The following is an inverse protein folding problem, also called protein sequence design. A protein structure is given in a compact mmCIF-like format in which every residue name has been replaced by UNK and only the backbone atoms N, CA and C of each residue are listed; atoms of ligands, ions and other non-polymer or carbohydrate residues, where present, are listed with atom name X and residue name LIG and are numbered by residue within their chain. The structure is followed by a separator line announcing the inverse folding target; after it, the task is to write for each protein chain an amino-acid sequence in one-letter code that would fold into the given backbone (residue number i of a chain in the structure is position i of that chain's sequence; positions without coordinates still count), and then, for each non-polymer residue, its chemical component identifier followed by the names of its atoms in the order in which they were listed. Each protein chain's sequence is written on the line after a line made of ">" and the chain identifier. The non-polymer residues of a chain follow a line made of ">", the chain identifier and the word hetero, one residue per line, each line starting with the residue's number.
data_IF_809757393879
#
_entry.id   IF_809757393879
#
_cell.length_a   1.000
_cell.length_b   1.000
_cell.length_c   1.000
_cell.angle_alpha   90.00
_cell.angle_beta   90.00
_cell.angle_gamma   90.00
#
_symmetry.space_group_name_H-M   'P 1'
#
loop_
_entity.id
_entity.type
_entity.pdbx_description
1 polymer ?
#
# COMPACT_ATOMS: atom_id res chain seq x y z
N UNK A 1 23.70 7.72 24.37
CA UNK A 1 22.77 8.82 23.92
C UNK A 1 21.26 8.43 23.93
N UNK A 2 20.29 8.76 23.92
CA UNK A 2 18.75 8.73 24.47
C UNK A 2 18.04 8.85 23.67
N UNK A 3 18.22 9.79 22.64
CA UNK A 3 17.13 10.60 21.82
C UNK A 3 17.02 9.75 20.41
N UNK A 4 18.40 9.35 19.54
CA UNK A 4 17.36 8.55 18.67
C UNK A 4 16.49 7.72 18.70
N UNK A 5 17.41 6.42 20.02
CA UNK A 5 16.40 5.24 20.00
C UNK A 5 14.95 5.59 20.05
N UNK A 6 14.47 6.94 20.37
CA UNK A 6 12.92 7.23 21.16
C UNK A 6 12.41 7.98 19.44
N UNK A 7 13.27 9.00 19.55
CA UNK A 7 12.99 9.03 17.80
C UNK A 7 12.34 7.84 16.95
N UNK A 8 13.37 6.72 16.89
CA UNK A 8 12.99 5.59 15.71
C UNK A 8 11.77 4.98 16.57
N UNK A 9 11.73 4.95 17.87
CA UNK A 9 10.33 4.65 18.81
C UNK A 9 8.96 5.24 18.39
N UNK A 10 9.55 6.51 18.45
CA UNK A 10 7.75 6.95 18.09
C UNK A 10 7.61 7.20 16.62
N UNK A 11 8.40 7.26 15.77
CA UNK A 11 8.35 7.09 13.72
C UNK A 11 7.53 5.82 14.06
N UNK A 12 8.28 4.36 14.71
CA UNK A 12 7.60 3.11 14.18
C UNK A 12 6.33 2.99 14.49
N UNK A 13 6.04 3.42 15.90
CA UNK A 13 4.40 3.54 16.88
C UNK A 13 3.85 4.03 15.68
N UNK A 14 4.36 5.32 15.12
CA UNK A 14 3.16 6.00 14.62
C UNK A 14 2.81 5.23 12.93
N UNK A 15 3.85 4.81 12.63
CA UNK A 15 3.66 3.69 11.43
C UNK A 15 2.85 2.50 11.91
N UNK A 16 3.24 1.96 13.09
CA UNK A 16 2.34 1.12 13.21
C UNK A 16 0.50 1.10 13.22
N UNK A 17 0.50 2.51 14.42
CA UNK A 17 -0.51 2.75 14.20
C UNK A 17 -1.56 3.30 13.22
N UNK A 18 -1.26 3.41 12.38
CA UNK A 18 -1.18 3.74 10.69
C UNK A 18 -2.05 2.68 10.39
N UNK A 19 -1.26 1.26 10.24
CA UNK A 19 -1.03 0.26 9.41
C UNK A 19 -2.43 -0.51 10.16
N UNK A 20 -2.15 -0.42 11.52
CA UNK A 20 -2.97 -1.09 12.54
C UNK A 20 -4.95 -0.27 12.28
N UNK A 21 -4.90 0.80 11.82
CA UNK A 21 -5.79 1.23 11.87
C UNK A 21 -6.72 0.87 10.34
N UNK A 22 -5.46 0.77 9.19
CA UNK A 22 -6.12 0.11 8.13
C UNK A 22 -6.17 -1.19 7.92
N UNK A 23 -5.67 -2.09 8.79
CA UNK A 23 -5.68 -3.33 9.32
C UNK A 23 -7.14 -3.50 9.76
N UNK A 24 -7.99 -3.03 10.54
CA UNK A 24 -8.88 -2.96 11.42
C UNK A 24 -10.18 -2.66 10.22
N UNK A 25 -9.74 -1.79 9.55
CA UNK A 25 -11.00 -1.10 8.63
C UNK A 25 -11.11 -1.88 7.59
N UNK A 26 -9.73 -3.13 6.46
CA UNK A 26 -9.69 -3.26 5.85
C UNK A 26 -8.64 -4.18 5.92
N UNK A 27 -8.85 -5.58 6.79
CA UNK A 27 -7.93 -6.45 7.09
C UNK A 27 -7.13 -7.11 5.76
N UNK A 28 -6.08 -7.12 5.43
CA UNK A 28 -5.13 -7.54 4.65
C UNK A 28 -4.10 -8.12 5.51
N UNK A 29 -3.77 -9.65 5.42
CA UNK A 29 -2.17 -10.22 6.00
C UNK A 29 -0.72 -9.55 5.88
N UNK A 30 -1.23 -8.38 4.62
CA UNK A 30 0.33 -7.54 4.50
C UNK A 30 0.33 -6.47 5.54
N UNK A 31 -0.88 -5.64 6.00
CA UNK A 31 -0.84 -5.14 6.79
C UNK A 31 -0.69 -5.40 8.28
N UNK A 32 -0.93 -6.33 8.48
CA UNK A 32 -1.23 -6.78 10.06
C UNK A 32 0.08 -7.40 10.29
N UNK A 33 0.84 -8.12 9.51
CA UNK A 33 2.62 -8.34 9.52
C UNK A 33 3.23 -7.24 9.67
N UNK A 34 3.13 -6.24 8.95
CA UNK A 34 4.03 -4.74 8.79
C UNK A 34 3.19 -4.17 10.12
N UNK A 35 2.28 -4.07 10.43
CA UNK A 35 1.85 -3.55 11.93
C UNK A 35 2.71 -4.20 13.08
N UNK A 36 2.79 -5.04 12.85
CA UNK A 36 3.38 -6.02 14.07
C UNK A 36 5.00 -5.88 13.93
N UNK A 37 5.15 -5.61 12.81
CA UNK A 37 6.94 -5.69 12.46
C UNK A 37 7.35 -4.30 13.28
N UNK A 38 6.56 -3.01 12.93
CA UNK A 38 6.93 -1.84 13.66
C UNK A 38 6.17 -1.69 15.16
N UNK A 39 5.54 -2.79 15.48
CA UNK A 39 5.09 -2.31 16.64
C UNK A 39 6.31 -3.12 17.60
N UNK A 40 7.01 -3.58 17.00
CA UNK A 40 8.26 -4.70 17.82
C UNK A 40 9.30 -3.83 17.70
N UNK A 41 9.49 -3.02 16.56
CA UNK A 41 10.81 -2.16 16.16
C UNK A 41 10.23 -1.09 17.71
N UNK A 42 8.87 -0.42 17.26
CA UNK A 42 8.69 0.75 18.41
C UNK A 42 9.38 -0.05 19.33
N UNK A 43 9.47 -1.37 20.11
CA UNK A 43 9.30 -2.02 21.60
C UNK A 43 10.78 -2.01 21.50
N UNK A 44 11.32 -2.56 20.73
CA UNK A 44 13.11 -2.54 20.38
C UNK A 44 13.84 -1.34 21.19
N UNK A 45 13.44 -0.52 20.04
CA UNK A 45 14.13 1.19 20.10
C UNK A 45 13.37 1.93 21.69
N UNK A 46 11.92 1.58 22.09
CA UNK A 46 11.73 1.97 23.61
C UNK A 46 12.23 1.18 24.55
N UNK A 47 12.90 0.00 24.03
CA UNK A 47 13.46 -0.68 25.45
C UNK A 47 15.09 -0.36 25.40
N UNK A 48 15.58 0.13 23.81
CA UNK A 48 16.84 0.61 24.38
C UNK A 48 16.74 2.11 24.67
N UNK A 49 16.11 2.77 24.76
CA UNK A 49 15.89 4.49 25.08
C UNK A 49 15.49 4.10 27.19
N UNK A 50 14.42 3.03 27.40
CA UNK A 50 14.08 2.79 28.90
C UNK A 50 15.69 2.13 29.13
N UNK A 51 16.70 1.10 28.58
CA UNK A 51 18.03 0.74 29.51
C UNK A 51 18.85 1.65 29.39
N UNK A 52 18.97 2.64 28.47
CA UNK A 52 20.07 3.78 28.69
C UNK A 52 19.51 5.42 29.53
N UNK A 53 18.41 4.94 29.75
CA UNK A 53 17.21 5.97 30.88
C UNK A 53 17.27 5.35 31.95
N UNK A 54 17.13 4.18 32.19
CA UNK A 54 16.58 4.04 33.85
C UNK A 54 17.61 2.79 33.90
N UNK A 55 18.24 2.31 33.75
CA UNK A 55 19.94 0.89 33.73
C UNK A 55 18.92 0.32 32.94
N UNK A 56 19.95 -1.03 32.75
CA UNK A 56 19.59 -2.01 31.82
C UNK A 56 19.49 -3.04 32.91
N UNK A 57 18.59 -3.98 32.92
CA UNK A 57 18.65 -6.05 32.79
C UNK A 57 17.99 -6.50 32.41
N UNK A 58 18.08 -7.51 32.58
CA UNK A 58 17.86 -9.25 31.83
C UNK A 58 16.95 -9.00 30.82
N UNK A 59 15.96 -8.83 31.89
CA UNK A 59 14.51 -8.42 30.99
C UNK A 59 14.47 -7.31 29.73
N UNK A 60 15.04 -6.29 29.88
CA UNK A 60 14.82 -5.53 28.91
C UNK A 60 15.89 -5.79 27.95
N UNK A 61 17.46 -6.45 28.22
CA UNK A 61 18.40 -6.47 26.82
C UNK A 61 17.19 -8.05 26.36
N UNK A 62 16.74 -9.15 26.92
CA UNK A 62 16.10 -9.81 26.56
C UNK A 62 14.73 -9.08 25.38
N UNK A 63 13.86 -8.43 25.96
CA UNK A 63 12.95 -7.61 25.02
C UNK A 63 13.57 -7.14 23.98
N UNK A 64 14.77 -5.95 23.78
CA UNK A 64 15.11 -5.75 22.47
C UNK A 64 15.27 -6.97 21.94
N UNK A 65 16.01 -8.35 22.17
CA UNK A 65 16.36 -9.03 20.93
C UNK A 65 15.34 -9.71 21.07
N UNK A 66 14.13 -9.88 21.55
CA UNK A 66 12.96 -10.94 20.59
C UNK A 66 12.62 -10.08 19.74
N UNK A 67 12.20 -8.28 19.69
CA UNK A 67 11.49 -7.60 18.94
C UNK A 67 12.31 -6.77 18.07
N UNK A 68 13.49 -6.88 18.06
CA UNK A 68 14.57 -5.63 16.90
C UNK A 68 15.30 -6.68 16.24
N UNK A 69 16.11 -7.38 16.31
CA UNK A 69 17.39 -7.52 15.77
C UNK A 69 17.06 -8.33 13.86
N UNK A 70 16.02 -9.04 14.37
CA UNK A 70 15.86 -9.90 13.34
C UNK A 70 14.14 -10.53 12.96
N UNK A 71 13.39 -10.33 14.23
CA UNK A 71 11.48 -10.32 13.56
C UNK A 71 11.44 -9.25 12.60
N UNK A 72 11.73 -8.27 13.15
CA UNK A 72 11.41 -6.63 12.26
C UNK A 72 11.53 -6.92 10.83
N UNK A 73 12.57 -6.67 10.89
CA UNK A 73 13.37 -8.09 8.95
C UNK A 73 12.76 -8.71 8.66
N UNK A 74 12.27 -10.09 9.29
CA UNK A 74 11.66 -11.17 8.94
C UNK A 74 9.70 -10.77 8.92
N UNK A 75 9.24 -10.13 9.51
CA UNK A 75 7.55 -9.82 9.30
C UNK A 75 7.61 -8.82 7.82
N UNK A 76 8.55 -8.09 7.96
CA UNK A 76 8.37 -7.02 6.81
C UNK A 76 8.69 -7.70 5.48
N UNK A 77 9.34 -8.26 5.61
CA UNK A 77 9.72 -9.56 4.30
C UNK A 77 8.91 -10.19 4.22
N UNK A 78 8.04 -10.85 5.06
CA UNK A 78 6.86 -11.61 4.89
C UNK A 78 5.76 -10.87 4.73
N UNK A 79 5.55 -9.70 4.91
CA UNK A 79 4.31 -8.87 4.31
C UNK A 79 4.62 -8.13 2.94
N UNK A 80 6.05 -8.13 2.77
CA UNK A 80 6.44 -7.42 0.97
C UNK A 80 5.98 -8.83 0.15
N UNK A 81 6.71 -10.14 0.76
CA UNK A 81 6.19 -12.15 0.41
C UNK A 81 4.11 -11.51 0.07
N UNK A 82 3.57 -11.14 0.90
CA UNK A 82 1.85 -11.25 0.88
C UNK A 82 1.55 -9.93 -0.51
N UNK A 83 2.39 -8.87 -0.70
CA UNK A 83 2.26 -8.31 -1.61
C UNK A 83 2.77 -8.67 -3.02
N UNK A 84 3.42 -9.65 -3.22
CA UNK A 84 3.73 -9.89 -4.08
C UNK A 84 3.88 -11.45 -4.82
N UNK A 85 3.26 -12.18 -3.81
CA UNK A 85 2.78 -13.81 -4.23
C UNK A 85 1.48 -13.87 -3.25
N UNK A 86 0.79 -13.26 -3.25
CA UNK A 86 -0.77 -13.23 -2.18
C UNK A 86 -1.23 -14.64 -2.20
N UNK A 87 -1.28 -15.56 -3.23
CA UNK A 87 -1.79 -17.21 -3.39
C UNK A 87 -0.58 -18.22 -2.52
N UNK A 88 0.25 -18.00 -2.87
CA UNK A 88 1.44 -18.86 -2.11
C UNK A 88 1.69 -18.70 -0.39
N UNK A 89 1.25 -17.30 -0.08
CA UNK A 89 1.60 -16.91 0.90
C UNK A 89 0.42 -17.19 1.48
N UNK A 90 -0.64 -17.30 0.98
CA UNK A 90 -2.41 -17.77 2.05
C UNK A 90 -1.92 -19.24 2.33
N UNK A 91 -1.29 -20.11 1.89
CA UNK A 91 -0.64 -21.08 2.20
C UNK A 91 0.26 -21.63 2.82
N UNK A 92 1.78 -20.56 3.11
CA UNK A 92 2.76 -21.01 3.67
C UNK A 92 2.93 -19.52 4.56
N UNK A 93 2.49 -18.76 4.62
CA UNK A 93 3.12 -17.41 5.47
C UNK A 93 2.53 -17.51 6.65
N UNK A 94 1.11 -17.94 7.37
CA UNK A 94 1.68 -18.76 8.68
C UNK A 94 2.15 -19.16 9.20
N UNK A 95 2.33 -20.02 8.69
CA UNK A 95 3.62 -21.44 9.08
C UNK A 95 5.04 -20.93 9.07
N UNK A 96 5.28 -19.65 8.00
CA UNK A 96 6.91 -19.53 7.97
C UNK A 96 6.65 -18.15 9.11
N UNK A 97 5.83 -17.44 9.07
CA UNK A 97 6.20 -16.60 10.56
C UNK A 97 5.96 -17.11 11.64
N UNK A 98 4.84 -18.09 11.72
CA UNK A 98 4.83 -19.21 13.40
C UNK A 98 6.68 -19.63 13.56
N UNK A 99 7.26 -20.50 12.55
CA UNK A 99 8.44 -21.12 12.52
C UNK A 99 9.61 -20.26 12.18
N UNK A 100 9.68 -19.01 12.00
CA UNK A 100 10.45 -18.16 12.59
C UNK A 100 10.54 -17.47 13.40
N UNK A 101 9.34 -16.93 14.01
CA UNK A 101 9.07 -16.27 14.93
C UNK A 101 9.65 -17.54 16.57
N UNK A 102 9.47 -18.63 16.62
CA UNK A 102 9.06 -19.58 17.24
C UNK A 102 11.16 -19.83 17.57
N UNK A 103 11.70 -19.95 16.40
CA UNK A 103 12.96 -20.82 16.27
C UNK A 103 13.88 -19.34 17.36
N UNK A 104 13.52 -17.84 16.42
CA UNK A 104 14.22 -16.50 17.77
C UNK A 104 14.05 -16.56 18.69
N UNK A 105 12.58 -16.93 19.06
CA UNK A 105 12.17 -16.57 20.81
C UNK A 105 13.17 -17.88 21.04
N UNK A 106 13.12 -19.12 20.83
CA UNK A 106 13.81 -20.37 21.56
C UNK A 106 15.29 -19.53 21.60
N UNK A 107 15.87 -18.81 20.59
CA UNK A 107 17.03 -18.70 20.43
C UNK A 107 17.54 -17.57 21.65
N UNK A 108 16.60 -16.53 21.43
CA UNK A 108 16.97 -15.38 22.70
C UNK A 108 16.61 -16.10 24.19
N UNK A 109 15.82 -16.75 24.24
CA UNK A 109 15.15 -16.79 25.80
C UNK A 109 16.60 -18.35 26.08
N UNK A 110 17.14 -19.05 25.48
CA UNK A 110 18.35 -19.58 26.01
C UNK A 110 19.87 -18.52 25.58
N UNK A 111 19.88 -17.58 25.41
CA UNK A 111 21.02 -17.22 25.40
C UNK A 111 21.67 -16.43 26.20
N UNK A 112 22.76 -16.63 26.79
CA UNK A 112 23.31 -16.38 28.15
C UNK A 112 23.41 -14.79 28.00
N UNK A 113 23.50 -14.02 29.35
CA UNK A 113 23.29 -12.50 29.74
C UNK A 113 24.40 -12.51 30.60
N UNK A 114 25.26 -11.68 30.46
CA UNK A 114 26.56 -11.23 30.81
C UNK A 114 26.06 -10.40 32.10
N UNK A 115 25.66 -10.99 33.36
CA UNK A 115 25.70 -9.70 34.45
C UNK A 115 26.52 -8.61 34.66
N UNK A 116 27.92 -8.79 34.44
CA UNK A 116 29.46 -8.08 34.75
C UNK A 116 29.32 -7.00 33.80
N UNK A 117 28.93 -6.96 32.55
CA UNK A 117 28.62 -6.43 31.47
C UNK A 117 27.25 -5.90 30.78
N UNK A 118 26.51 -6.39 31.78
CA UNK A 118 24.97 -5.62 31.52
C UNK A 118 24.94 -4.34 32.29
N UNK A 119 25.32 -3.43 32.94
CA UNK A 119 25.12 -2.44 32.94
C UNK A 119 25.98 -1.40 32.31
N UNK A 120 27.25 -1.84 31.50
CA UNK A 120 27.65 -0.79 30.62
C UNK A 120 27.35 -0.96 29.21
N UNK A 121 27.29 -2.77 28.69
CA UNK A 121 26.72 -2.56 27.58
C UNK A 121 25.65 -3.08 26.94
N UNK A 122 24.69 -2.78 27.80
CA UNK A 122 23.29 -2.99 27.81
C UNK A 122 22.99 -4.70 26.89
N UNK A 123 22.20 -4.13 25.84
CA UNK A 123 21.51 -5.24 24.96
C UNK A 123 23.29 -6.11 24.51
N UNK A 124 24.03 -5.68 24.70
CA UNK A 124 25.33 -6.01 23.87
C UNK A 124 25.81 -7.19 25.03
N UNK A 125 25.43 -7.41 25.98
CA UNK A 125 25.63 -8.19 26.97
C UNK A 125 25.02 -9.47 26.90
N UNK A 126 24.25 -9.73 25.83
CA UNK A 126 23.81 -10.88 25.48
C UNK A 126 24.38 -11.51 24.66
N UNK A 127 25.09 -13.06 25.08
CA UNK A 127 26.21 -13.63 24.37
C UNK A 127 25.46 -14.27 23.22
N UNK A 128 26.28 -14.04 22.46
CA UNK A 128 26.03 -14.46 20.63
C UNK A 128 26.45 -15.80 20.20
N UNK A 129 25.69 -17.19 20.62
CA UNK A 129 26.15 -17.91 19.94
C UNK A 129 26.46 -17.92 18.11
N UNK A 130 27.02 -19.00 17.91
CA UNK A 130 27.01 -18.97 16.20
C UNK A 130 26.08 -19.20 15.46
N UNK A 131 24.99 -20.16 15.75
CA UNK A 131 23.78 -19.94 15.81
C UNK A 131 22.72 -18.74 15.40
N UNK A 132 23.30 -18.06 16.64
CA UNK A 132 22.28 -16.70 16.68
C UNK A 132 22.40 -15.42 15.73
N UNK A 133 24.20 -15.94 15.54
CA UNK A 133 24.90 -14.83 14.65
C UNK A 133 24.10 -14.83 13.01
N UNK A 134 24.24 -16.54 12.49
CA UNK A 134 24.33 -16.82 11.45
C UNK A 134 22.71 -16.82 11.40
N UNK A 135 21.80 -16.97 12.02
CA UNK A 135 20.45 -16.76 11.80
C UNK A 135 19.73 -15.04 11.55
N UNK A 136 20.56 -14.18 12.23
CA UNK A 136 20.70 -12.86 12.04
C UNK A 136 20.79 -12.15 10.66
N UNK A 137 22.42 -13.15 10.45
CA UNK A 137 22.83 -12.49 9.03
C UNK A 137 21.54 -13.09 7.82
N UNK A 138 21.54 -14.15 8.37
CA UNK A 138 20.17 -14.90 7.22
C UNK A 138 18.95 -14.27 6.75
N UNK A 139 18.33 -13.95 8.22
CA UNK A 139 16.73 -13.15 8.07
C UNK A 139 17.10 -11.78 7.67
N UNK A 140 18.47 -10.87 8.00
CA UNK A 140 18.61 -9.53 7.39
C UNK A 140 19.05 -9.43 6.25
N UNK A 141 19.72 -10.56 5.60
CA UNK A 141 20.19 -10.32 4.06
C UNK A 141 19.16 -10.93 3.47
N UNK A 142 18.60 -11.75 3.78
CA UNK A 142 17.29 -12.65 2.98
C UNK A 142 16.17 -11.58 2.80
N UNK A 143 15.61 -11.05 3.97
CA UNK A 143 14.68 -10.35 4.22
C UNK A 143 15.02 -8.82 3.32
N UNK A 144 16.21 -8.12 3.94
CA UNK A 144 16.66 -6.93 3.07
C UNK A 144 16.15 -7.34 1.72
N UNK A 145 16.94 -8.45 0.76
CA UNK A 145 16.60 -8.47 -0.30
C UNK A 145 15.41 -8.64 -1.20
N UNK A 146 14.27 -9.27 -0.25
CA UNK A 146 13.48 -9.18 -0.52
C UNK A 146 12.53 -7.79 -0.28
N UNK A 147 12.37 -7.19 0.73
CA UNK A 147 11.77 -6.10 0.93
C UNK A 147 12.26 -5.59 -0.16
N UNK A 148 13.78 -4.93 -0.49
CA UNK A 148 14.27 -3.79 -1.71
C UNK A 148 13.68 -4.78 -2.80
N UNK A 149 14.05 -5.84 -3.22
CA UNK A 149 14.23 -6.37 -4.45
C UNK A 149 12.00 -6.10 -5.02
N UNK A 150 11.71 -6.20 -3.57
CA UNK A 150 10.38 -6.15 -3.71
C UNK A 150 9.74 -4.64 -4.34
N UNK A 151 9.70 -3.75 -3.25
CA UNK A 151 9.33 -2.24 -3.69
C UNK A 151 10.19 -1.52 -5.00
N UNK A 152 11.20 -2.33 -4.98
CA UNK A 152 11.90 -1.75 -6.08
C UNK A 152 11.70 -2.10 -7.49
N UNK A 153 11.59 -3.53 -7.74
CA UNK A 153 10.21 -4.22 -8.69
C UNK A 153 9.16 -3.44 -8.53
N UNK A 154 8.46 -3.13 -8.21
CA UNK A 154 7.12 -2.17 -8.08
C UNK A 154 7.26 -0.86 -8.28
N UNK A 155 8.34 -0.17 -7.75
CA UNK A 155 8.36 1.38 -7.96
C UNK A 155 8.73 1.11 -9.50
N UNK A 156 9.84 0.54 -10.53
CA UNK A 156 10.19 0.40 -11.80
C UNK A 156 8.67 -0.19 -12.24
N UNK A 157 7.35 -1.24 -11.86
CA UNK A 157 6.66 -0.62 -12.47
C UNK A 157 5.60 0.17 -13.00
N UNK A 158 5.39 0.53 -11.46
CA UNK A 158 4.40 1.51 -11.46
C UNK A 158 5.30 2.95 -12.84
N UNK A 159 6.34 3.09 -12.37
CA UNK A 159 7.02 4.05 -13.52
C UNK A 159 7.03 3.57 -15.03
N UNK A 160 7.19 2.56 -15.65
CA UNK A 160 6.96 1.66 -16.50
C UNK A 160 5.58 1.93 -17.46
N UNK A 161 4.69 1.96 -16.06
CA UNK A 161 3.47 2.11 -16.54
C UNK A 161 2.69 3.47 -16.39
N UNK A 162 3.38 4.54 -16.03
CA UNK A 162 3.00 5.58 -15.88
C UNK A 162 1.69 5.72 -15.28
N UNK A 163 1.14 5.24 -14.13
CA UNK A 163 0.22 4.97 -13.64
C UNK A 163 0.64 4.91 -12.22
N UNK A 164 -0.14 5.41 -11.23
CA UNK A 164 0.08 5.40 -9.66
C UNK A 164 1.29 6.12 -8.99
N UNK A 165 1.42 6.92 -9.56
CA UNK A 165 2.70 8.03 -9.08
C UNK A 165 2.95 7.66 -7.33
N UNK A 166 1.50 8.44 -6.43
CA UNK A 166 1.82 8.08 -5.38
C UNK A 166 2.35 6.73 -4.82
N UNK A 167 2.13 5.19 -5.48
CA UNK A 167 2.43 4.34 -4.71
C UNK A 167 3.83 4.50 -5.47
N UNK A 168 4.06 4.59 -6.17
CA UNK A 168 5.68 4.61 -7.27
C UNK A 168 6.81 5.06 -6.25
N UNK A 169 6.32 6.45 -5.60
CA UNK A 169 7.42 7.46 -4.66
C UNK A 169 6.78 6.94 -3.46
N UNK A 170 6.09 6.32 -3.02
CA UNK A 170 6.03 5.34 -1.57
C UNK A 170 6.76 4.23 -1.89
N UNK A 171 6.79 3.16 -2.79
CA UNK A 171 7.83 2.15 -3.36
C UNK A 171 9.09 2.46 -2.96
N UNK A 172 9.55 3.37 -3.86
CA UNK A 172 10.99 4.02 -3.79
C UNK A 172 11.71 4.60 -2.79
N UNK A 173 10.54 4.87 -1.69
CA UNK A 173 11.06 5.72 -0.35
C UNK A 173 11.22 4.06 0.38
N UNK A 174 10.04 3.00 0.59
CA UNK A 174 10.29 2.03 1.60
C UNK A 174 11.67 1.39 0.90
N UNK A 175 12.05 1.15 -0.42
CA UNK A 175 13.26 0.65 -0.96
C UNK A 175 14.85 1.44 -0.25
N UNK A 176 14.65 2.74 -0.59
CA UNK A 176 15.91 3.52 -0.11
C UNK A 176 15.90 3.81 1.43
N UNK A 177 14.74 3.66 1.87
CA UNK A 177 14.83 3.51 3.62
C UNK A 177 15.00 2.26 4.32
N UNK A 178 14.72 1.37 3.68
CA UNK A 178 15.49 -0.09 3.91
C UNK A 178 17.49 -0.12 3.67
N UNK A 179 17.35 0.10 2.69
CA UNK A 179 19.39 0.01 2.37
C UNK A 179 19.58 0.57 3.38
N UNK A 180 19.00 2.09 3.70
CA UNK A 180 19.83 2.41 4.53
C UNK A 180 20.25 1.74 6.54
N UNK A 181 18.92 1.15 6.72
CA UNK A 181 18.62 0.71 7.63
C UNK A 181 19.70 -0.42 7.76
N UNK A 182 19.82 -1.02 6.71
CA UNK A 182 20.56 -2.61 6.29
C UNK A 182 21.80 -1.94 6.30
N UNK A 183 22.27 -0.47 5.89
CA UNK A 183 24.04 0.01 6.14
C UNK A 183 24.12 0.06 6.93
N UNK A 184 23.10 1.01 8.20
CA UNK A 184 23.58 0.81 9.59
C UNK A 184 23.72 -0.26 10.51
N UNK A 185 23.09 -1.18 10.42
CA UNK A 185 23.07 -2.94 10.67
C UNK A 185 24.30 -3.77 10.00
N UNK A 186 24.97 -2.80 9.37
CA UNK A 186 26.10 -3.49 8.73
C UNK A 186 27.25 -3.10 9.38
N UNK A 187 27.69 -1.74 9.42
CA UNK A 187 28.23 -0.40 10.24
C UNK A 187 28.36 -0.81 11.57
N UNK A 188 27.17 -1.22 12.54
CA UNK A 188 27.20 -2.10 13.43
C UNK A 188 28.19 -2.68 13.52
N UNK A 189 28.21 -4.09 12.75
CA UNK A 189 29.02 -5.07 12.99
C UNK A 189 30.69 -4.78 12.25
N UNK A 190 30.61 -3.59 12.19
CA UNK A 190 32.17 -3.48 11.99
C UNK A 190 32.96 -2.61 13.42
N UNK A 191 31.98 -2.10 14.27
CA UNK A 191 32.32 -1.28 15.14
C UNK A 191 31.81 -0.26 15.56
N UNK A 192 31.09 0.29 14.31
CA UNK A 192 30.48 1.65 14.81
C UNK A 192 29.23 1.77 14.86
N UNK A 193 28.78 1.31 16.15
CA UNK A 193 27.24 1.14 16.53
C UNK A 193 26.74 2.70 16.70
N UNK A 194 27.27 4.13 17.01
CA UNK A 194 26.45 5.23 17.15
C UNK A 194 26.22 5.55 16.19
N UNK A 195 26.21 5.18 14.57
CA UNK A 195 25.88 5.26 13.40
C UNK A 195 24.63 4.50 13.57
N UNK A 196 24.38 3.26 13.92
CA UNK A 196 22.86 2.61 13.82
C UNK A 196 21.72 3.17 14.27
N UNK A 197 21.44 3.65 15.23
CA UNK A 197 20.14 4.67 15.37
C UNK A 197 20.15 5.89 14.34
N UNK A 198 21.10 6.44 14.05
CA UNK A 198 21.10 7.40 12.99
C UNK A 198 20.35 7.33 11.41
N UNK A 199 21.22 5.68 11.43
CA UNK A 199 20.60 5.20 10.09
C UNK A 199 19.50 4.69 10.41
N UNK A 200 18.84 3.80 11.36
CA UNK A 200 17.55 3.67 11.83
C UNK A 200 16.39 4.92 11.27
N UNK A 201 17.02 5.83 12.63
CA UNK A 201 15.73 6.90 12.22
C UNK A 201 15.75 7.63 11.01
N UNK A 202 16.57 7.74 10.07
CA UNK A 202 16.43 8.46 8.73
C UNK A 202 15.83 7.12 7.66
N UNK A 203 15.81 5.78 7.96
CA UNK A 203 15.87 4.76 7.51
C UNK A 203 14.04 4.45 7.99
N UNK A 204 13.58 4.72 8.74
CA UNK A 204 12.30 4.24 9.20
C UNK A 204 11.08 5.54 8.88
N UNK A 205 12.46 6.99 9.17
CA UNK A 205 11.35 8.16 8.29
C UNK A 205 11.11 7.94 6.61
N UNK A 206 11.67 7.48 6.37
CA UNK A 206 11.50 7.51 4.77
C UNK A 206 10.63 6.17 4.33
N UNK A 207 10.65 5.28 5.61
CA UNK A 207 10.13 3.88 5.21
C UNK A 207 8.17 4.51 5.38
N UNK A 208 8.33 5.02 6.54
CA UNK A 208 6.94 5.61 7.09
C UNK A 208 6.43 6.93 6.07
N UNK A 209 7.11 7.58 5.44
CA UNK A 209 7.04 8.36 5.11
C UNK A 209 6.34 7.79 3.31
N UNK A 210 7.08 6.63 2.82
CA UNK A 210 6.91 5.87 2.15
C UNK A 210 5.05 5.16 1.68
N UNK A 211 5.20 4.68 3.40
CA UNK A 211 3.66 4.26 3.79
C UNK A 211 2.34 5.31 3.42
N UNK A 212 3.22 6.71 4.21
CA UNK A 212 2.02 7.32 3.82
C UNK A 212 1.93 8.08 2.23
N UNK A 213 2.53 8.31 1.83
CA UNK A 213 2.77 8.57 -0.03
C UNK A 213 2.01 7.30 -0.66
N UNK A 214 2.17 6.04 -0.42
CA UNK A 214 0.75 4.87 -0.94
C UNK A 214 -0.18 5.08 -0.81
N UNK A 215 -0.62 5.74 0.76
CA UNK A 215 -1.77 5.75 0.91
C UNK A 215 -2.57 6.62 0.22
N UNK A 216 -2.15 7.56 -0.13
CA UNK A 216 -2.71 9.14 -1.12
C UNK A 216 -3.46 8.74 -2.10
N UNK A 217 -4.67 8.72 -2.17
CA UNK A 217 -5.37 8.48 -3.55
C UNK A 217 -4.34 9.47 -4.94
N UNK A 218 -4.69 8.55 -5.78
CA UNK A 218 -3.92 9.45 -7.03
C UNK A 218 -4.97 10.59 -7.34
N UNK A 219 -3.91 11.90 -7.73
CA UNK A 219 -5.01 12.82 -7.82
C UNK A 219 -5.37 12.69 -9.09
N UNK A 220 -6.73 12.88 -9.69
CA UNK A 220 -7.86 13.05 -10.59
C UNK A 220 -6.96 13.86 -11.30
N UNK A 221 -6.54 13.88 -12.73
CA UNK A 221 -5.60 14.40 -13.19
C UNK A 221 -6.40 16.01 -13.36
N UNK A 222 -6.27 16.65 -12.68
CA UNK A 222 -6.98 18.07 -12.34
C UNK A 222 -6.37 18.90 -13.70
N UNK A 223 -5.66 18.73 -14.69
CA UNK A 223 -5.58 19.22 -15.93
C UNK A 223 -6.50 18.54 -17.22
N UNK A 224 -7.42 17.37 -17.27
CA UNK A 224 -7.94 17.00 -17.71
C UNK A 224 -9.22 17.65 -17.76
N UNK A 225 -9.79 18.08 -16.48
CA UNK A 225 -10.51 18.78 -16.28
C UNK A 225 -10.98 19.94 -16.62
N UNK A 226 -9.59 21.22 -16.60
CA UNK A 226 -8.99 22.36 -16.79
C UNK A 226 -9.67 22.64 -18.52
N UNK A 227 -8.51 21.42 -18.89
CA UNK A 227 -8.71 21.95 -20.59
C UNK A 227 -10.12 21.12 -20.97
N UNK A 228 -10.83 20.59 -20.18
CA UNK A 228 -12.64 19.77 -20.50
C UNK A 228 -13.27 21.38 -20.81
N UNK A 229 -13.13 21.94 -19.37
CA UNK A 229 -13.64 23.32 -19.30
C UNK A 229 -13.55 24.33 -19.97
N UNK A 230 -12.55 24.36 -20.58
CA UNK A 230 -12.33 25.61 -21.40
C UNK A 230 -12.74 25.35 -22.90
N UNK A 231 -12.82 24.05 -23.31
CA UNK A 231 -13.59 23.45 -24.44
C UNK A 231 -15.16 23.46 -24.01
N UNK A 232 -15.51 23.51 -23.33
CA UNK A 232 -17.16 23.23 -22.74
C UNK A 232 -17.89 24.61 -22.46
N UNK A 233 -17.10 25.72 -22.44
CA UNK A 233 -17.82 26.75 -22.49
C UNK A 233 -17.53 27.39 -23.85
N UNK A 234 -17.74 26.83 -25.27
CA UNK A 234 -17.96 27.72 -26.74
C UNK A 234 -18.50 26.51 -27.17
N UNK A 235 -19.04 25.31 -27.00
CA UNK A 235 -19.82 24.00 -27.31
C UNK A 235 -20.81 23.63 -26.26
N UNK A 236 -21.90 24.30 -25.60
CA UNK A 236 -23.17 23.53 -25.15
C UNK A 236 -23.59 25.11 -24.88
N UNK A 237 -24.80 25.26 -25.92
CA UNK A 237 -26.16 25.94 -25.50
C UNK A 237 -27.24 24.60 -26.75
N UNK A 238 -27.47 23.91 -26.00
CA UNK A 238 -28.50 22.57 -26.50
C UNK A 238 -28.47 21.79 -25.28
N UNK A 239 -29.37 22.23 -24.62
CA UNK A 239 -30.16 21.24 -23.10
C UNK A 239 -30.66 20.36 -23.62
N UNK A 240 -30.11 18.98 -24.28
CA UNK A 240 -31.00 17.60 -23.82
C UNK A 240 -32.00 17.39 -22.92
N UNK A 241 -32.63 17.44 -21.99
CA UNK A 241 -33.48 16.70 -20.64
C UNK A 241 -32.83 15.32 -21.44
N UNK A 242 -32.87 15.32 -19.65
CA UNK A 242 -32.36 13.52 -19.40
C UNK A 242 -33.71 13.17 -18.75
N UNK A 243 -34.21 12.15 -18.98
CA UNK A 243 -35.29 12.05 -18.40
C UNK A 243 -35.27 11.02 -16.39
N UNK A 244 -36.00 11.16 -15.90
CA UNK A 244 -35.99 11.02 -14.65
C UNK A 244 -36.44 9.56 -14.20
N UNK A 245 -36.08 8.52 -14.15
CA UNK A 245 -36.68 7.46 -13.52
C UNK A 245 -36.19 5.94 -14.44
N UNK A 246 -34.90 5.24 -13.70
CA UNK A 246 -34.50 3.94 -14.74
C UNK A 246 -33.64 3.30 -12.97
N UNK A 247 -34.27 2.11 -12.46
CA UNK A 247 -33.76 1.27 -11.87
C UNK A 247 -32.37 0.94 -12.35
N UNK A 248 -31.22 0.66 -11.17
CA UNK A 248 -30.05 0.96 -11.62
C UNK A 248 -29.53 -0.32 -12.69
N UNK A 249 -30.22 -1.50 -12.54
CA UNK A 249 -29.96 -2.40 -14.14
C UNK A 249 -30.28 -2.55 -15.24
N UNK A 250 -31.39 -2.03 -15.22
CA UNK A 250 -32.03 -2.31 -16.66
C UNK A 250 -32.03 -0.85 -17.04
N UNK A 251 -31.91 0.38 -17.08
CA UNK A 251 -30.93 1.90 -17.09
C UNK A 251 -29.85 1.61 -17.62
N UNK A 252 -29.07 0.74 -17.24
CA UNK A 252 -27.88 0.61 -17.87
C UNK A 252 -27.52 0.09 -18.89
N UNK A 253 -28.03 -0.86 -19.04
CA UNK A 253 -28.66 -1.45 -20.44
C UNK A 253 -28.60 -0.97 -21.67
N UNK A 254 -30.14 -0.51 -21.85
CA UNK A 254 -30.90 0.77 -22.33
C UNK A 254 -30.24 1.68 -22.52
N UNK A 255 -29.21 2.38 -21.91
CA UNK A 255 -28.07 3.40 -21.95
C UNK A 255 -27.31 2.79 -23.09
N UNK A 256 -26.69 1.66 -22.62
CA UNK A 256 -25.62 1.02 -23.68
C UNK A 256 -26.28 0.96 -24.96
N UNK A 257 -27.29 0.28 -25.19
CA UNK A 257 -28.17 0.42 -26.45
C UNK A 257 -28.63 1.15 -26.93
N UNK A 258 -29.68 2.14 -26.67
CA UNK A 258 -30.45 3.12 -27.50
C UNK A 258 -29.12 4.73 -27.56
N UNK A 259 -28.54 4.54 -26.41
CA UNK A 259 -27.19 5.84 -26.75
C UNK A 259 -25.77 5.68 -27.52
N UNK A 260 -25.44 4.74 -26.81
CA UNK A 260 -23.39 4.03 -27.04
C UNK A 260 -23.65 3.70 -28.26
N UNK A 261 -24.69 2.75 -28.73
CA UNK A 261 -24.46 1.48 -29.71
C UNK A 261 -24.89 2.36 -30.90
N UNK A 262 -25.75 3.33 -30.86
CA UNK A 262 -26.05 3.97 -32.04
C UNK A 262 -25.27 5.32 -32.57
N UNK A 263 -23.60 5.58 -31.82
CA UNK A 263 -23.01 6.26 -32.13
C UNK A 263 -21.43 5.73 -33.21
N UNK A 264 -21.04 6.74 -34.10
CA UNK A 264 -19.75 6.15 -34.45
C UNK A 264 -18.61 5.69 -33.01
N UNK A 265 -17.52 5.25 -33.22
CA UNK A 265 -16.58 4.99 -31.92
C UNK A 265 -15.94 6.00 -31.68
N UNK A 266 -15.62 7.16 -32.20
CA UNK A 266 -14.93 8.52 -31.71
C UNK A 266 -16.15 9.10 -30.48
N UNK A 267 -17.54 8.81 -30.84
CA UNK A 267 -18.24 9.53 -30.04
C UNK A 267 -18.75 8.58 -28.91
N UNK A 268 -18.79 7.00 -28.99
CA UNK A 268 -18.70 6.21 -27.95
C UNK A 268 -17.86 6.83 -27.34
N UNK A 269 -16.30 6.56 -27.71
CA UNK A 269 -14.76 6.97 -26.88
C UNK A 269 -15.66 8.43 -25.85
N UNK A 270 -15.53 9.26 -26.78
CA UNK A 270 -15.92 10.68 -25.82
C UNK A 270 -17.11 10.25 -24.60
N UNK A 271 -17.98 9.83 -24.62
CA UNK A 271 -19.05 9.74 -24.04
C UNK A 271 -18.61 8.63 -22.72
N UNK A 272 -18.11 7.54 -22.97
CA UNK A 272 -16.88 6.52 -21.85
C UNK A 272 -15.86 7.34 -21.77
N UNK A 273 -15.04 8.04 -22.21
CA UNK A 273 -14.55 8.98 -21.19
C UNK A 273 -14.99 9.67 -20.08
N UNK A 274 -16.28 10.87 -20.70
CA UNK A 274 -16.83 11.66 -19.83
C UNK A 274 -17.39 10.71 -18.17
N UNK A 275 -17.51 9.80 -18.78
CA UNK A 275 -17.96 8.46 -17.50
C UNK A 275 -16.84 7.85 -16.91
N UNK A 276 -15.43 8.17 -17.05
CA UNK A 276 -14.08 8.01 -16.49
C UNK A 276 -13.67 6.71 -16.86
N UNK A 277 -13.99 6.67 -18.07
CA UNK A 277 -13.50 4.99 -18.85
C UNK A 277 -13.14 5.29 -20.28
N UNK A 278 -11.92 5.39 -20.26
CA UNK A 278 -11.02 6.42 -21.59
C UNK A 278 -10.57 5.31 -22.21
N UNK A 279 -10.44 5.42 -23.29
CA UNK A 279 -10.11 4.06 -24.19
C UNK A 279 -8.68 4.13 -24.49
N UNK A 280 -7.89 3.03 -24.13
CA UNK A 280 -6.80 1.91 -24.25
C UNK A 280 -6.58 0.94 -25.62
N UNK A 281 -5.75 1.82 -26.41
CA UNK A 281 -5.06 1.56 -27.81
C UNK A 281 -4.69 -0.24 -27.56
N UNK A 282 -4.71 -0.92 -26.49
CA UNK A 282 -3.38 -2.11 -27.39
C UNK A 282 -4.80 -3.14 -28.07
N UNK A 283 -4.23 -3.82 -28.95
CA UNK A 283 -4.85 -4.67 -29.90
C UNK A 283 -5.76 -6.04 -29.60
N UNK A 284 -5.72 -6.44 -27.95
CA UNK A 284 -5.77 -7.49 -27.31
C UNK A 284 -6.72 -7.07 -26.17
N UNK A 285 -7.78 -7.85 -25.98
CA UNK A 285 -8.23 -8.11 -24.26
C UNK A 285 -7.53 -8.47 -23.70
N UNK A 286 -7.23 -8.64 -22.55
CA UNK A 286 -6.93 -9.35 -20.96
C UNK A 286 -8.16 -10.02 -21.04
N UNK A 287 -7.58 -11.30 -19.95
CA UNK A 287 -8.77 -12.54 -19.98
C UNK A 287 -10.30 -11.99 -19.27
N UNK A 288 -9.78 -10.64 -18.09
CA UNK A 288 -10.87 -9.87 -17.22
C UNK A 288 -11.97 -9.27 -18.33
N UNK A 289 -11.23 -8.01 -19.26
CA UNK A 289 -11.66 -7.01 -20.04
C UNK A 289 -12.84 -8.37 -21.32
N UNK A 290 -12.00 -9.63 -21.54
CA UNK A 290 -13.03 -10.45 -22.76
C UNK A 290 -14.25 -10.85 -21.68
N UNK A 291 -14.22 -10.98 -20.83
CA UNK A 291 -15.36 -12.03 -19.71
C UNK A 291 -16.38 -10.34 -19.40
N UNK A 292 -15.50 -9.39 -19.16
CA UNK A 292 -16.91 -8.10 -19.11
C UNK A 292 -17.21 -7.82 -20.45
N UNK A 293 -16.90 -7.88 -21.17
CA UNK A 293 -16.74 -7.53 -23.17
C UNK A 293 -18.15 -8.77 -23.04
N UNK A 294 -17.80 -10.30 -23.06
CA UNK A 294 -18.77 -10.83 -23.04
C UNK A 294 -19.81 -10.97 -22.27
N UNK A 295 -19.84 -10.58 -20.99
CA UNK A 295 -21.20 -10.54 -20.10
C UNK A 295 -22.08 -9.37 -20.97
N UNK A 296 -21.60 -8.27 -21.39
CA UNK A 296 -22.12 -6.87 -21.45
C UNK A 296 -22.88 -7.38 -22.91
N UNK A 297 -22.24 -8.01 -23.85
CA UNK A 297 -22.68 -9.35 -25.02
C UNK A 297 -24.04 -9.93 -25.08
N UNK A 298 -23.61 -10.29 -24.14
CA UNK A 298 -25.14 -12.02 -23.89
C UNK A 298 -26.06 -11.09 -23.30
N UNK A 299 -26.26 -9.96 -22.80
CA UNK A 299 -27.34 -9.46 -22.45
C UNK A 299 -27.73 -8.54 -23.62
N UNK A 300 -26.94 -8.33 -24.64
CA UNK A 300 -27.89 -7.23 -25.62
C UNK A 300 -28.70 -7.81 -26.73
N UNK A 301 -29.74 -7.05 -27.12
CA UNK A 301 -30.74 -7.26 -27.88
C UNK A 301 -30.04 -7.91 -29.35
N UNK A 302 -30.57 -8.21 -30.22
CA UNK A 302 -29.99 -8.83 -31.04
C UNK A 302 -29.71 -7.81 -32.38
N UNK A 303 -29.81 -6.47 -32.28
CA UNK A 303 -29.72 -5.61 -33.46
C UNK A 303 -28.44 -4.53 -32.47
N UNK A 304 -28.46 -4.82 -31.67
CA UNK A 304 -27.44 -3.74 -30.35
C UNK A 304 -25.80 -4.89 -30.73
N UNK A 305 -26.06 -5.87 -30.23
CA UNK A 305 -25.16 -7.62 -30.04
C UNK A 305 -24.69 -7.32 -32.43
N UNK A 306 -25.26 -6.95 -32.68
CA UNK A 306 -24.37 -6.66 -33.57
C UNK A 306 -23.76 -5.34 -34.39
N UNK A 307 -24.01 -4.35 -33.62
CA UNK A 307 -23.99 -3.07 -33.60
C UNK A 307 -22.55 -3.03 -32.50
N UNK A 308 -22.08 -3.96 -31.62
CA UNK A 308 -21.40 -3.97 -30.90
C UNK A 308 -20.21 -5.15 -31.40
N UNK A 309 -20.22 -5.97 -32.08
CA UNK A 309 -19.36 -6.84 -32.55
C UNK A 309 -18.70 -6.57 -33.61
N UNK A 310 -19.35 -5.01 -34.54
CA UNK A 310 -18.55 -4.54 -35.59
C UNK A 310 -17.07 -3.51 -34.36
N UNK A 311 -17.65 -2.99 -33.29
CA UNK A 311 -16.84 -1.83 -32.61
C UNK A 311 -15.33 -2.55 -33.09
N UNK A 312 -14.40 -1.83 -32.83
CA UNK A 312 -12.63 -1.80 -32.50
C UNK A 312 -12.39 -2.69 -30.93
N UNK A 313 -11.06 -3.60 -30.81
CA UNK A 313 -11.10 -4.06 -29.25
C UNK A 313 -11.26 -2.78 -28.24
N UNK A 314 -10.94 -1.40 -28.40
CA UNK A 314 -10.70 -0.93 -27.61
C UNK A 314 -11.91 -0.40 -27.45
N UNK A 315 -12.60 -0.27 -28.17
CA UNK A 315 -14.34 -0.02 -28.45
C UNK A 315 -15.33 -0.75 -26.95
N UNK A 316 -14.77 -2.38 -27.73
CA UNK A 316 -15.15 -3.42 -27.09
C UNK A 316 -15.17 -3.30 -25.67
N UNK A 317 -13.64 -2.98 -25.43
CA UNK A 317 -12.93 -2.98 -23.88
C UNK A 317 -13.37 -1.74 -23.29
N UNK A 318 -13.43 -0.91 -23.10
CA UNK A 318 -14.26 0.45 -22.94
C UNK A 318 -16.25 0.58 -22.66
N UNK A 319 -16.77 -0.21 -23.46
CA UNK A 319 -17.80 -0.27 -23.17
C UNK A 319 -18.45 -1.23 -22.18
N UNK A 320 -17.76 -2.90 -22.24
CA UNK A 320 -17.39 -3.34 -21.13
C UNK A 320 -17.03 -3.10 -19.81
N UNK A 321 -16.27 -2.09 -19.72
CA UNK A 321 -15.91 -1.77 -18.15
C UNK A 321 -16.51 -0.97 -17.66
N UNK A 322 -17.21 0.14 -18.43
CA UNK A 322 -18.44 1.27 -18.54
C UNK A 322 -19.62 0.55 -17.60
N UNK A 323 -20.04 -0.68 -18.57
CA UNK A 323 -21.25 -0.83 -17.96
C UNK A 323 -21.09 -1.56 -16.78
N UNK A 324 -20.11 -2.62 -16.51
CA UNK A 324 -19.50 -3.52 -15.40
C UNK A 324 -18.96 -2.60 -13.80
N UNK A 325 -18.41 -1.46 -14.32
CA UNK A 325 -17.98 -0.76 -13.28
C UNK A 325 -19.01 0.61 -12.82
N UNK A 326 -19.60 1.40 -13.88
CA UNK A 326 -20.32 2.48 -13.65
C UNK A 326 -21.83 2.10 -13.47
N UNK A 327 -22.32 1.44 -14.80
CA UNK A 327 -23.45 1.29 -15.06
C UNK A 327 -24.47 0.31 -14.30
N UNK A 328 -23.80 -0.67 -14.04
CA UNK A 328 -24.45 -1.65 -12.42
C UNK A 328 -23.99 -1.48 -11.17
N UNK A 329 -23.45 -0.23 -11.30
CA UNK A 329 -23.60 0.24 -9.76
C UNK A 329 -24.69 0.19 -9.01
N UNK A 330 -25.13 -0.47 -7.58
CA UNK A 330 -26.49 -0.62 -6.66
C UNK A 330 -25.91 0.42 -5.58
N UNK A 331 -27.15 0.81 -5.92
CA UNK A 331 -26.88 1.96 -4.30
C UNK A 331 -26.86 1.65 -3.38
N UNK A 332 -26.07 2.35 -2.85
CA UNK A 332 -25.82 1.81 -1.13
C UNK A 332 -26.74 2.02 -0.05
N UNK A 333 -27.28 0.63 0.54
CA UNK A 333 -28.82 1.07 1.79
C UNK A 333 -28.25 2.45 2.66
N UNK A 334 -29.32 2.80 2.91
CA UNK A 334 -29.61 4.88 3.58
C UNK A 334 -28.59 4.63 4.16
N UNK A 335 -28.44 3.54 5.11
CA UNK A 335 -28.01 3.49 6.51
C UNK A 335 -26.01 3.97 6.10
N UNK A 336 -25.75 4.34 5.36
CA UNK A 336 -24.13 4.09 4.97
C UNK A 336 -23.54 5.61 4.65
N UNK A 337 -24.75 6.71 4.49
CA UNK A 337 -24.43 7.73 4.04
C UNK A 337 -24.44 9.07 5.00
N UNK A 338 -24.70 8.76 6.27
CA UNK A 338 -24.44 9.67 7.20
C UNK A 338 -23.24 10.10 7.87
N UNK A 339 -22.29 9.61 7.31
CA UNK A 339 -20.93 10.05 8.17
C UNK A 339 -19.91 10.95 7.41
N UNK A 340 -20.45 11.08 6.07
CA UNK A 340 -19.41 12.89 5.32
C UNK A 340 -20.74 13.93 5.56
N UNK A 341 -20.72 14.73 6.34
CA UNK A 341 -21.21 15.69 6.35
C UNK A 341 -19.70 16.46 7.21
N UNK A 342 -18.78 17.55 6.09
CA UNK A 342 -17.74 18.24 6.92
C UNK A 342 -18.45 19.45 7.13
N UNK A 343 -18.17 19.90 8.62
CA UNK A 343 -18.86 21.05 8.85
C UNK A 343 -18.28 22.15 7.97
N UNK A 344 -19.17 23.18 7.35
CA UNK A 344 -18.97 24.43 7.03
C UNK A 344 -18.48 25.16 7.62
N UNK A 345 -17.43 25.28 8.86
CA UNK A 345 -17.37 26.29 9.56
C UNK A 345 -15.56 26.34 9.53
N UNK A 346 -14.71 25.86 8.24
CA UNK A 346 -13.35 26.15 7.95
C UNK A 346 -13.08 26.94 6.94
N UNK A 347 -13.99 27.45 6.37
CA UNK A 347 -13.62 28.73 5.21
C UNK A 347 -14.01 29.79 5.77
N UNK A 348 -12.70 30.36 6.40
CA UNK A 348 -12.14 31.91 6.55
C UNK A 348 -12.41 32.55 5.33
N UNK A 349 -13.26 32.72 5.21
CA UNK A 349 -13.64 34.38 3.89
C UNK A 349 -13.36 35.60 4.54
N UNK A 350 -12.01 35.82 4.65
CA UNK A 350 -11.66 37.08 4.91
C UNK A 350 -12.38 38.03 4.26
N UNK A 351 -13.18 39.12 4.94
CA UNK A 351 -14.39 40.25 4.18
C UNK A 351 -13.19 41.57 4.55
N UNK A 352 -12.95 42.07 3.79
CA UNK A 352 -12.78 43.15 3.85
C UNK A 352 -13.65 44.24 4.29
N UNK A 353 -12.37 45.26 5.62
CA UNK A 353 -13.35 46.49 6.03
C UNK A 353 -11.34 47.16 5.97
#
# INVERSE_FOLDING_TARGET
>A
MILLPIVCAVLSAMCAAVLLRDARSRPRPDKIVWSIAFTMFAVAAGADAAGNALGWNTWLAKLYYFTGPALVVAFLAIGQLYLLMPAAMRRFGPGATLLVTALWLSLVENAPVDSTRLAADGWDAIERGPEMVAITILINSVGTMIIVGGAGWSAVQYWRRGTHRNRMVGCALICMGTLIVAAGGSLSRLGYYEYLYLAMAIGIAMIFGGVLMSRRPEGTNRNVFAMANATHFVASTTSAEVPSGMPGSVGGLAFVEELLLTRADPEIDAICTEWSVPRETTASLTRLEARRAWKLRALLSPEALKAFDVQPVGARRQLGSLYHDVLTWERPAREDIAEVVVPAESLGVARHA
#
